data_IF_040850029632
#
_entry.id   IF_040850029632
#
_cell.length_a   1.000
_cell.length_b   1.000
_cell.length_c   1.000
_cell.angle_alpha   90.00
_cell.angle_beta   90.00
_cell.angle_gamma   90.00
#
_symmetry.space_group_name_H-M   'P 1'
#
loop_
_entity.id
_entity.type
_entity.pdbx_description
1 polymer ?
#
# COMPACT_ATOMS: atom_id res chain seq x y z
N UNK A 1 0.61 6.71 -51.63
CA UNK A 1 0.19 7.59 -50.14
C UNK A 1 0.17 6.70 -49.31
N UNK A 2 0.18 6.77 -48.30
CA UNK A 2 -0.23 6.05 -47.14
C UNK A 2 -1.45 6.53 -46.88
N UNK A 3 -2.65 5.47 -46.46
CA UNK A 3 -3.79 6.11 -46.04
C UNK A 3 -3.80 7.07 -44.53
N UNK A 4 -5.09 8.03 -44.67
CA UNK A 4 -4.56 9.02 -43.16
C UNK A 4 -5.17 7.83 -42.03
N UNK A 5 -5.89 6.96 -42.33
CA UNK A 5 -5.38 5.59 -40.80
C UNK A 5 -4.60 5.10 -40.55
N UNK A 6 -3.66 5.21 -41.78
CA UNK A 6 -2.18 4.32 -42.03
C UNK A 6 -1.67 5.36 -41.02
N UNK A 7 -1.88 6.66 -41.37
CA UNK A 7 -0.97 7.64 -41.04
C UNK A 7 -1.42 8.19 -39.36
N UNK A 8 -2.41 7.72 -38.68
CA UNK A 8 -2.86 7.63 -37.66
C UNK A 8 -2.19 6.90 -36.68
N UNK A 9 -1.85 5.89 -37.23
CA UNK A 9 -1.40 4.63 -36.57
C UNK A 9 -0.34 4.75 -36.38
N UNK A 10 0.67 5.57 -37.41
CA UNK A 10 1.98 5.73 -36.91
C UNK A 10 1.83 6.46 -35.67
N UNK A 11 1.18 7.88 -35.87
CA UNK A 11 1.56 8.72 -35.01
C UNK A 11 0.83 8.27 -33.63
N UNK A 12 -0.07 7.45 -33.22
CA UNK A 12 -0.14 6.96 -32.24
C UNK A 12 0.50 5.83 -32.13
N UNK A 13 1.07 5.35 -32.45
CA UNK A 13 2.76 4.31 -32.18
C UNK A 13 3.48 5.01 -31.92
N UNK A 14 4.12 6.43 -32.61
CA UNK A 14 5.13 7.56 -31.77
C UNK A 14 4.60 8.04 -30.75
N UNK A 15 3.19 8.25 -30.32
CA UNK A 15 3.04 8.71 -29.37
C UNK A 15 2.55 7.88 -28.16
N UNK A 16 2.64 6.61 -27.96
CA UNK A 16 2.71 5.43 -27.84
C UNK A 16 0.68 5.80 -26.59
N UNK A 17 0.40 5.81 -27.97
CA UNK A 17 -1.26 5.71 -27.80
C UNK A 17 -1.89 4.30 -28.21
N UNK A 18 -1.32 3.54 -27.14
CA UNK A 18 -2.03 2.06 -27.46
C UNK A 18 -3.81 2.00 -27.76
N UNK A 19 -4.80 2.62 -26.90
CA UNK A 19 -6.11 3.28 -27.41
C UNK A 19 -6.79 3.37 -28.40
N UNK A 20 -6.11 4.36 -29.01
CA UNK A 20 -5.89 4.92 -30.47
C UNK A 20 -6.00 3.52 -31.20
N UNK A 21 -4.46 3.01 -31.41
CA UNK A 21 -4.54 1.78 -32.14
C UNK A 21 -5.68 0.61 -31.85
N UNK A 22 -6.66 0.72 -30.71
CA UNK A 22 -6.92 -0.67 -30.39
C UNK A 22 -8.93 -0.53 -30.33
N UNK A 23 -8.78 0.75 -30.39
CA UNK A 23 -10.47 1.22 -30.40
C UNK A 23 -10.90 2.24 -31.48
N UNK A 24 -9.89 2.33 -32.23
CA UNK A 24 -10.30 3.63 -33.30
C UNK A 24 -11.62 3.30 -34.58
N UNK A 25 -11.33 2.33 -35.06
CA UNK A 25 -12.08 1.03 -35.81
C UNK A 25 -13.75 1.21 -34.98
N UNK A 26 -13.64 1.02 -34.10
CA UNK A 26 -14.88 0.75 -33.06
C UNK A 26 -15.42 2.27 -33.01
N UNK A 27 -14.71 3.01 -32.55
CA UNK A 27 -15.10 4.45 -32.14
C UNK A 27 -15.76 5.19 -33.10
N UNK A 28 -15.13 5.14 -34.71
CA UNK A 28 -15.48 5.64 -35.46
C UNK A 28 -16.89 5.15 -36.41
N UNK A 29 -17.22 3.73 -35.92
CA UNK A 29 -18.20 3.31 -36.55
C UNK A 29 -19.54 3.65 -35.66
N UNK A 30 -18.88 4.03 -34.45
CA UNK A 30 -20.07 4.39 -33.19
C UNK A 30 -20.28 5.55 -33.16
N UNK A 31 -19.14 6.73 -33.91
CA UNK A 31 -19.55 7.98 -34.07
C UNK A 31 -20.05 8.00 -35.69
N UNK A 32 -20.14 7.47 -36.17
CA UNK A 32 -21.31 7.15 -37.63
C UNK A 32 -22.70 7.16 -37.26
N UNK A 33 -23.01 5.98 -36.31
CA UNK A 33 -24.13 5.58 -36.42
C UNK A 33 -25.03 6.56 -35.37
N UNK A 34 -24.32 6.97 -33.99
CA UNK A 34 -25.22 8.10 -33.33
C UNK A 34 -24.58 9.63 -33.79
N UNK A 35 -24.32 9.94 -34.96
CA UNK A 35 -24.06 11.46 -35.49
C UNK A 35 -23.30 12.09 -35.10
N UNK A 36 -21.82 11.89 -33.87
CA UNK A 36 -21.10 12.53 -33.34
C UNK A 36 -20.56 13.85 -34.25
N UNK A 37 -20.20 14.89 -33.71
CA UNK A 37 -19.22 15.79 -33.81
C UNK A 37 -17.86 15.37 -33.55
N UNK A 38 -17.10 16.12 -34.72
CA UNK A 38 -15.87 16.14 -34.39
C UNK A 38 -14.94 16.17 -32.78
N UNK A 39 -15.89 16.87 -31.70
CA UNK A 39 -15.38 17.48 -30.74
C UNK A 39 -15.98 15.51 -29.93
N UNK A 40 -16.90 15.76 -29.78
CA UNK A 40 -17.48 14.35 -29.07
C UNK A 40 -16.63 13.03 -29.20
N UNK A 41 -16.23 12.77 -31.09
CA UNK A 41 -15.90 11.61 -31.28
C UNK A 41 -13.71 11.79 -30.67
N UNK A 42 -13.45 12.96 -30.75
CA UNK A 42 -11.88 13.44 -29.82
C UNK A 42 -12.03 13.10 -28.63
N UNK A 43 -12.89 13.61 -27.70
CA UNK A 43 -13.34 13.16 -25.69
C UNK A 43 -13.54 11.70 -26.02
N UNK A 44 -13.98 11.15 -26.65
CA UNK A 44 -14.11 9.77 -26.58
C UNK A 44 -12.69 9.09 -26.71
N UNK A 45 -12.22 8.90 -27.46
CA UNK A 45 -11.08 8.57 -28.31
C UNK A 45 -9.95 8.70 -27.13
N UNK A 46 -10.04 9.98 -26.72
CA UNK A 46 -8.76 9.74 -25.36
C UNK A 46 -9.03 9.72 -24.16
N UNK A 47 -10.65 10.03 -24.15
CA UNK A 47 -11.41 9.22 -23.02
C UNK A 47 -10.60 7.91 -22.27
N UNK A 48 -10.87 6.97 -23.53
CA UNK A 48 -10.56 5.63 -23.66
C UNK A 48 -8.57 5.49 -23.39
N UNK A 49 -7.93 6.34 -24.36
CA UNK A 49 -6.80 6.38 -23.56
C UNK A 49 -6.23 7.05 -22.43
N UNK A 50 -6.81 7.95 -22.03
CA UNK A 50 -6.64 8.99 -20.34
C UNK A 50 -6.98 7.90 -19.40
N UNK A 51 -7.87 6.67 -19.86
CA UNK A 51 -8.59 5.40 -19.12
C UNK A 51 -7.46 4.39 -18.51
N UNK A 52 -7.39 3.75 -19.73
CA UNK A 52 -6.26 3.03 -20.21
C UNK A 52 -5.14 3.24 -19.50
N UNK A 53 -4.38 4.46 -19.72
CA UNK A 53 -3.32 5.20 -19.04
C UNK A 53 -3.20 5.08 -17.59
N UNK A 54 -4.87 5.22 -16.48
CA UNK A 54 -4.93 5.81 -15.27
C UNK A 54 -4.29 3.62 -15.05
N UNK A 55 -5.30 3.33 -15.93
CA UNK A 55 -5.29 1.48 -15.92
C UNK A 55 -4.06 1.20 -14.97
N UNK A 56 -3.24 1.03 -16.46
CA UNK A 56 -1.90 0.77 -16.48
C UNK A 56 -0.88 1.79 -15.38
N UNK A 57 -1.19 2.48 -14.99
CA UNK A 57 -0.43 3.22 -13.59
C UNK A 57 -0.72 2.66 -12.59
N UNK A 58 -2.20 2.40 -12.08
CA UNK A 58 -2.76 1.41 -10.45
C UNK A 58 -1.79 0.36 -11.00
N UNK A 59 -2.02 -0.55 -11.86
CA UNK A 59 -1.48 -2.09 -12.26
C UNK A 59 0.37 -1.81 -11.67
N UNK A 60 0.86 -0.92 -12.33
CA UNK A 60 2.03 -0.67 -12.25
C UNK A 60 2.21 -0.41 -10.29
N UNK A 61 1.86 0.76 -10.02
CA UNK A 61 2.07 0.90 -8.45
C UNK A 61 1.80 -0.34 -7.55
N UNK A 62 0.70 -1.25 -7.89
CA UNK A 62 0.20 -2.06 -7.08
C UNK A 62 1.23 -3.21 -7.32
N UNK A 63 1.85 -3.34 -8.66
CA UNK A 63 3.15 -4.38 -8.33
C UNK A 63 4.31 -4.05 -7.80
N UNK A 64 4.98 -2.50 -7.90
CA UNK A 64 5.65 -2.32 -7.47
C UNK A 64 6.28 -1.68 -6.11
N UNK A 65 4.64 -1.96 -5.38
CA UNK A 65 4.51 -1.54 -3.71
C UNK A 65 4.93 -2.79 -3.30
N UNK A 66 4.90 -4.10 -3.96
CA UNK A 66 5.88 -5.44 -3.33
C UNK A 66 4.66 -5.73 -2.09
N UNK A 67 3.52 -5.94 -2.49
CA UNK A 67 2.48 -6.65 -1.33
C UNK A 67 2.64 -8.35 -1.40
N UNK A 68 2.87 -8.66 -0.06
CA UNK A 68 3.09 -10.43 -0.34
C UNK A 68 1.88 -11.51 -1.34
N UNK A 69 0.64 -10.32 -0.94
CA UNK A 69 -0.27 -11.62 -1.53
C UNK A 69 -1.46 -10.17 -1.61
N UNK A 70 -2.19 -10.56 -2.84
CA UNK A 70 -3.19 -9.74 -3.17
C UNK A 70 -4.30 -9.79 -2.48
N UNK A 71 -4.80 -8.68 -1.10
CA UNK A 71 -6.01 -9.15 -0.30
C UNK A 71 -7.20 -7.63 -0.94
N UNK A 72 -7.97 -7.63 -0.48
CA UNK A 72 -8.81 -6.47 -0.29
C UNK A 72 -9.91 -6.69 0.21
N UNK A 73 -10.46 -5.39 0.66
CA UNK A 73 -10.91 -4.74 1.77
C UNK A 73 -12.77 -5.79 2.02
N UNK A 74 -13.04 -5.71 0.10
CA UNK A 74 -14.23 -6.68 -0.04
C UNK A 74 -13.77 -8.11 0.98
N UNK A 75 -12.94 -8.98 0.89
CA UNK A 75 -12.71 -9.90 0.67
C UNK A 75 -12.71 -10.18 3.02
N UNK A 76 -12.71 -9.00 3.59
CA UNK A 76 -12.97 -9.10 4.96
C UNK A 76 -14.16 -9.26 5.59
N UNK A 77 -14.08 -10.56 6.36
CA UNK A 77 -15.64 -10.98 7.08
C UNK A 77 -15.42 -9.75 8.06
N UNK A 78 -16.50 -8.87 7.92
CA UNK A 78 -16.32 -8.15 9.40
C UNK A 78 -17.29 -8.50 10.45
N UNK A 79 -18.06 -9.54 10.85
CA UNK A 79 -18.19 -10.36 11.90
C UNK A 79 -17.08 -10.68 12.90
N UNK A 80 -15.65 -11.35 12.03
CA UNK A 80 -14.95 -12.15 12.26
C UNK A 80 -13.56 -11.38 12.41
N UNK A 81 -13.86 -10.06 12.82
CA UNK A 81 -12.99 -9.08 13.23
C UNK A 81 -12.91 -8.29 14.62
N UNK A 82 -12.28 -7.93 14.77
CA UNK A 82 -12.00 -7.19 16.82
C UNK A 82 -12.77 -6.13 16.17
N UNK A 83 -13.78 -5.86 17.10
CA UNK A 83 -14.50 -4.38 17.33
C UNK A 83 -14.24 -3.43 17.63
N UNK A 84 -12.75 -2.77 17.32
CA UNK A 84 -11.90 -1.99 17.65
C UNK A 84 -11.70 -1.72 16.09
N UNK A 85 -11.17 -2.54 15.45
CA UNK A 85 -11.31 -2.69 13.92
C UNK A 85 -12.65 -2.29 13.00
N UNK A 86 -13.46 -3.39 13.23
CA UNK A 86 -15.01 -2.63 13.02
C UNK A 86 -15.61 -1.38 13.04
N UNK A 87 -15.15 -0.56 14.10
CA UNK A 87 -15.56 0.82 14.17
C UNK A 87 -14.83 1.72 13.15
N UNK A 88 -13.14 1.37 13.47
CA UNK A 88 -12.36 2.13 13.00
C UNK A 88 -12.22 1.98 11.12
N UNK A 89 -12.49 0.81 10.13
CA UNK A 89 -12.27 0.78 9.69
C UNK A 89 -12.71 1.45 8.19
N UNK A 90 -14.08 1.60 8.53
CA UNK A 90 -14.50 2.71 7.20
C UNK A 90 -14.02 4.19 7.37
N UNK A 91 -13.56 4.89 8.35
CA UNK A 91 -13.09 5.72 8.60
C UNK A 91 -11.49 5.61 7.91
N UNK A 92 -10.53 4.54 8.58
CA UNK A 92 -9.51 4.38 7.36
C UNK A 92 -9.72 4.13 5.95
N UNK A 93 -10.83 3.72 5.37
CA UNK A 93 -11.25 3.58 3.88
C UNK A 93 -10.97 4.65 3.47
N UNK A 94 -11.53 5.87 3.76
CA UNK A 94 -11.43 6.92 3.45
C UNK A 94 -9.55 7.39 2.84
N UNK A 95 -8.79 7.10 3.32
CA UNK A 95 -7.45 7.32 2.74
C UNK A 95 -7.23 8.34 3.44
N UNK A 96 -7.88 9.15 4.30
CA UNK A 96 -7.51 10.53 4.60
C UNK A 96 -6.47 10.80 5.65
N UNK A 97 -6.41 9.43 6.44
CA UNK A 97 -4.83 9.53 7.24
C UNK A 97 -3.57 9.45 6.88
N UNK A 98 -3.51 9.07 5.24
CA UNK A 98 -2.37 9.00 4.34
C UNK A 98 -2.16 10.67 3.83
N UNK A 99 -3.12 11.58 3.75
CA UNK A 99 -3.39 12.87 3.04
C UNK A 99 -2.86 13.33 4.61
N UNK A 100 -3.46 13.25 5.87
CA UNK A 100 -2.73 13.94 6.74
C UNK A 100 -1.94 13.36 7.64
N UNK A 101 -0.80 12.49 7.02
CA UNK A 101 0.51 12.10 7.21
C UNK A 101 0.17 11.27 8.83
N UNK A 102 -0.87 11.10 9.16
CA UNK A 102 -0.84 10.31 10.24
C UNK A 102 -0.68 8.29 10.40
N UNK A 103 -0.20 8.13 11.39
CA UNK A 103 0.17 6.91 11.54
C UNK A 103 -0.69 6.01 11.81
N UNK A 104 -1.02 4.69 11.09
CA UNK A 104 -1.71 3.07 11.39
C UNK A 104 -1.02 2.50 12.37
N UNK A 105 -1.65 1.78 13.61
CA UNK A 105 -0.48 0.95 14.68
C UNK A 105 -1.80 0.30 14.69
N UNK A 106 -1.64 -1.17 14.19
CA UNK A 106 -2.23 -2.46 14.33
C UNK A 106 -1.77 -3.31 14.84
N UNK A 107 -2.16 -3.19 16.16
CA UNK A 107 -1.46 -4.72 17.27
C UNK A 107 -2.47 -5.66 17.98
N UNK A 108 -2.12 -6.79 18.23
CA UNK A 108 -2.83 -7.80 18.91
C UNK A 108 -2.12 -8.93 18.20
N UNK A 109 -2.97 -10.11 18.62
CA UNK A 109 -2.88 -11.58 18.67
C UNK A 109 -2.74 -12.20 17.44
N UNK A 110 -1.74 -12.92 16.66
CA UNK A 110 -1.61 -13.67 15.48
C UNK A 110 -2.33 -13.99 14.90
N UNK A 111 -2.71 -13.94 13.70
CA UNK A 111 -3.88 -14.43 12.77
C UNK A 111 -5.50 -13.93 12.87
N UNK A 112 -5.06 -12.06 13.62
CA UNK A 112 -6.41 -11.54 13.66
C UNK A 112 -6.58 -10.86 12.27
N UNK A 113 -5.87 -10.58 11.17
CA UNK A 113 -6.00 -10.19 10.11
C UNK A 113 -5.60 -8.36 9.86
N UNK A 114 -4.38 -8.33 10.99
CA UNK A 114 -3.46 -6.64 10.41
C UNK A 114 -3.23 -6.86 9.22
N UNK A 115 -2.02 -8.03 8.80
CA UNK A 115 -1.83 -7.72 7.74
C UNK A 115 -2.84 -7.99 6.19
N UNK A 116 -3.91 -8.71 6.65
CA UNK A 116 -4.71 -8.36 5.51
C UNK A 116 -5.29 -6.87 5.55
N UNK A 117 -6.02 -6.19 6.61
CA UNK A 117 -6.09 -4.57 6.60
C UNK A 117 -5.14 -3.57 6.36
N UNK A 118 -3.84 -3.92 6.88
CA UNK A 118 -2.87 -3.20 5.88
C UNK A 118 -2.95 -3.40 4.56
N UNK A 119 -2.38 -4.86 3.81
CA UNK A 119 -2.20 -4.88 2.70
C UNK A 119 -3.88 -4.19 1.77
N UNK A 120 -4.75 -4.87 2.42
CA UNK A 120 -6.06 -3.92 1.51
C UNK A 120 -6.18 -2.47 1.94
N UNK A 121 -5.91 -1.78 2.64
CA UNK A 121 -5.82 -0.32 2.53
C UNK A 121 -4.71 0.18 1.49
N UNK A 122 -3.61 -0.82 1.81
CA UNK A 122 -2.31 -0.27 0.69
C UNK A 122 -2.84 -0.36 -0.94
N UNK A 123 -3.71 -1.30 -0.94
CA UNK A 123 -4.12 -1.58 -2.86
C UNK A 123 -4.84 -0.59 -3.20
N UNK A 124 -5.58 -0.01 -2.24
CA UNK A 124 -6.84 1.37 -2.33
C UNK A 124 -6.11 1.99 -2.37
N UNK A 125 -5.03 2.60 -1.41
CA UNK A 125 -4.34 3.24 -2.06
C UNK A 125 -3.50 3.94 -3.00
N UNK A 126 -3.34 2.47 -3.65
CA UNK A 126 -2.16 2.60 -5.05
C UNK A 126 -3.53 2.62 -6.33
N UNK A 127 -5.13 2.31 -5.94
CA UNK A 127 -5.82 2.40 -6.80
C UNK A 127 -6.19 3.81 -6.71
N UNK A 128 -6.33 4.62 -5.52
CA UNK A 128 -6.12 6.12 -5.35
C UNK A 128 -4.41 7.02 -5.90
N UNK A 129 -4.09 6.82 -6.87
CA UNK A 129 -3.01 7.23 -7.21
C UNK A 129 -1.45 7.21 -5.78
N UNK A 130 -1.88 6.72 -5.09
CA UNK A 130 -1.00 6.86 -4.04
C UNK A 130 0.12 6.10 -4.33
N UNK A 131 1.94 6.28 -3.66
CA UNK A 131 2.61 6.01 -3.92
C UNK A 131 2.92 4.80 -2.81
N UNK A 132 3.26 3.44 -2.40
CA UNK A 132 3.26 2.62 -1.75
C UNK A 132 4.20 1.52 -1.55
N UNK A 133 4.68 1.47 -0.22
CA UNK A 133 5.98 0.38 -0.18
C UNK A 133 5.08 -0.46 1.05
N UNK A 134 4.97 -1.59 0.66
CA UNK A 134 5.01 -3.00 1.87
C UNK A 134 6.12 -3.44 2.17
N UNK A 135 6.79 -3.81 3.13
CA UNK A 135 8.09 -4.40 3.59
C UNK A 135 7.82 -5.02 5.07
N UNK A 136 8.63 -5.81 5.26
CA UNK A 136 8.33 -6.22 6.63
C UNK A 136 9.37 -6.07 7.22
N UNK A 137 9.42 -5.65 8.38
CA UNK A 137 10.75 -4.99 9.27
C UNK A 137 11.98 -5.99 9.31
N UNK A 138 12.15 -7.29 9.17
CA UNK A 138 13.03 -8.10 9.25
C UNK A 138 13.74 -7.42 7.71
N UNK A 139 13.41 -7.52 6.81
CA UNK A 139 13.84 -7.36 5.03
C UNK A 139 14.29 -5.50 5.36
N UNK A 140 13.32 -4.98 5.48
CA UNK A 140 13.47 -3.65 6.01
C UNK A 140 15.07 -3.04 6.90
N UNK A 141 14.97 -4.33 8.23
CA UNK A 141 16.40 -3.66 8.63
C UNK A 141 17.80 -4.57 7.68
N UNK A 142 17.48 -5.64 6.89
CA UNK A 142 18.54 -6.22 6.28
C UNK A 142 18.72 -4.55 5.39
N UNK A 143 17.98 -4.18 4.43
CA UNK A 143 18.60 -3.32 3.43
C UNK A 143 18.69 -2.20 3.85
N UNK A 144 18.58 -1.56 5.14
CA UNK A 144 19.50 -0.49 5.65
C UNK A 144 21.15 -0.97 6.08
N UNK A 145 20.94 -1.97 6.85
CA UNK A 145 22.07 -2.77 7.04
C UNK A 145 23.21 -2.74 5.45
N UNK A 146 22.30 -3.14 4.46
CA UNK A 146 23.31 -3.86 3.55
C UNK A 146 23.53 -1.91 2.60
N UNK A 147 22.68 -1.21 2.40
CA UNK A 147 22.65 0.32 2.16
C UNK A 147 23.80 0.94 3.10
N UNK A 148 24.30 0.85 4.32
CA UNK A 148 25.06 1.78 5.49
C UNK A 148 26.30 0.84 4.88
N UNK A 149 26.53 -0.47 4.90
CA UNK A 149 27.55 -0.99 4.04
C UNK A 149 28.17 -0.72 2.71
N UNK A 150 26.95 -0.35 2.12
CA UNK A 150 27.50 -0.42 0.51
C UNK A 150 27.95 1.43 1.01
N UNK A 151 27.49 2.06 1.56
CA UNK A 151 27.55 3.81 1.32
C UNK A 151 26.77 4.10 0.44
N UNK A 152 25.51 3.87 0.40
CA UNK A 152 23.89 3.93 -0.41
C UNK A 152 22.83 4.39 0.66
N UNK A 153 23.17 4.14 2.07
CA UNK A 153 22.33 4.19 2.92
C UNK A 153 21.22 5.65 2.66
N UNK A 154 21.88 6.94 2.24
CA UNK A 154 21.01 8.30 2.07
C UNK A 154 20.59 8.16 0.62
N UNK A 155 19.94 7.48 -0.37
CA UNK A 155 19.95 7.08 -1.44
C UNK A 155 18.50 6.51 -1.09
N UNK A 156 18.70 5.14 -0.48
CA UNK A 156 17.47 4.25 0.32
C UNK A 156 16.62 4.80 1.38
N UNK A 157 16.93 6.17 1.80
CA UNK A 157 16.22 6.79 3.08
C UNK A 157 15.54 8.04 1.66
N UNK A 158 16.04 8.64 0.95
CA UNK A 158 15.23 9.24 0.18
C UNK A 158 14.30 8.88 -0.75
N UNK A 159 14.50 7.43 -1.28
CA UNK A 159 13.63 6.48 -1.72
C UNK A 159 12.26 6.30 -0.72
N UNK A 160 12.64 5.96 0.37
CA UNK A 160 11.74 5.53 1.35
C UNK A 160 11.17 7.02 2.09
N UNK A 161 11.46 8.04 2.16
CA UNK A 161 10.50 9.56 2.23
C UNK A 161 10.04 9.80 1.05
N UNK A 162 10.01 9.32 -0.13
CA UNK A 162 9.15 9.76 -1.67
C UNK A 162 8.02 8.84 -1.48
N UNK A 163 7.38 8.03 -0.60
CA UNK A 163 6.55 6.91 -0.79
C UNK A 163 5.67 7.72 0.24
N UNK A 164 4.35 7.74 -0.50
CA UNK A 164 3.16 8.19 0.02
C UNK A 164 2.61 7.52 1.73
N UNK A 165 2.71 6.33 1.40
CA UNK A 165 2.19 5.63 2.40
C UNK A 165 3.42 4.37 2.57
N UNK A 166 4.00 4.05 3.79
CA UNK A 166 4.65 3.00 3.72
C UNK A 166 4.09 1.58 4.33
N UNK A 167 4.14 0.33 4.77
CA UNK A 167 3.56 -0.75 5.35
C UNK A 167 4.66 -1.35 5.91
N UNK A 168 4.82 -1.15 7.47
CA UNK A 168 6.06 -1.58 7.88
C UNK A 168 5.12 -3.13 8.72
N UNK A 169 5.00 -4.28 7.53
CA UNK A 169 4.45 -5.64 8.48
C UNK A 169 5.84 -6.17 9.50
N UNK A 170 4.91 -7.19 10.62
CA UNK A 170 5.84 -7.84 11.29
C UNK A 170 6.62 -7.44 12.38
N UNK A 171 6.04 -5.95 12.71
CA UNK A 171 7.46 -5.04 13.90
C UNK A 171 7.39 -6.30 15.09
N UNK A 172 8.35 -6.53 15.18
CA UNK A 172 8.65 -7.77 16.43
C UNK A 172 8.55 -9.08 16.51
N UNK A 173 8.92 -9.51 15.24
CA UNK A 173 9.69 -10.58 14.87
C UNK A 173 10.81 -11.17 15.26
N UNK A 174 11.34 -10.10 14.99
CA UNK A 174 13.30 -10.47 15.50
C UNK A 174 13.43 -8.78 15.94
N UNK A 175 14.42 -10.06 17.25
CA UNK A 175 15.40 -8.83 17.95
C UNK A 175 16.22 -8.03 17.44
N UNK A 176 16.32 -6.97 17.72
CA UNK A 176 17.23 -6.18 17.00
C UNK A 176 18.21 -6.12 18.17
N UNK A 177 20.16 -6.13 17.95
CA UNK A 177 20.88 -5.58 18.73
C UNK A 177 20.60 -4.24 18.47
N UNK A 178 21.76 -3.20 19.63
CA UNK A 178 21.15 -1.60 19.85
C UNK A 178 21.44 -0.74 18.36
N UNK A 179 22.42 -1.36 17.59
CA UNK A 179 22.77 -0.83 15.98
C UNK A 179 21.61 -1.00 15.45
N UNK A 180 21.29 -2.14 15.16
CA UNK A 180 19.84 -2.01 13.80
C UNK A 180 18.69 -1.45 15.10
N UNK A 181 18.26 -1.34 15.98
CA UNK A 181 17.32 -0.30 16.63
C UNK A 181 17.43 1.10 16.44
N UNK A 182 18.84 1.54 16.20
CA UNK A 182 19.15 2.79 16.41
C UNK A 182 18.66 2.96 14.66
N UNK A 183 19.11 2.38 13.48
CA UNK A 183 19.60 2.67 12.55
C UNK A 183 18.13 2.40 12.47
N UNK A 184 16.56 1.39 12.32
CA UNK A 184 15.39 1.11 12.44
C UNK A 184 14.88 2.29 12.65
N UNK A 185 14.47 2.95 14.25
CA UNK A 185 14.47 4.04 14.67
C UNK A 185 14.90 5.33 13.66
N UNK A 186 15.56 5.62 13.46
CA UNK A 186 16.21 6.89 12.17
C UNK A 186 15.82 6.82 11.14
N UNK A 187 15.57 5.39 10.45
CA UNK A 187 15.19 5.34 9.27
C UNK A 187 13.60 5.84 9.44
N UNK A 188 12.57 5.06 10.37
CA UNK A 188 10.98 4.79 10.69
C UNK A 188 10.91 6.86 10.74
N UNK A 189 12.14 7.50 11.67
CA UNK A 189 11.56 8.95 11.89
C UNK A 189 12.00 9.86 10.64
N UNK A 190 12.07 9.76 9.30
CA UNK A 190 11.99 10.47 8.24
C UNK A 190 10.92 10.41 7.91
N UNK A 191 10.39 9.82 8.21
CA UNK A 191 8.41 10.05 7.76
C UNK A 191 7.67 10.57 8.62
N UNK A 192 8.05 10.85 10.28
CA UNK A 192 7.24 11.10 11.10
C UNK A 192 6.86 12.43 10.90
N UNK A 193 5.01 12.77 11.57
CA UNK A 193 4.61 13.73 11.27
C UNK A 193 4.74 14.37 10.32
N UNK A 194 4.93 13.69 8.52
CA UNK A 194 4.58 13.83 7.00
C UNK A 194 3.94 13.30 6.16
N UNK A 195 4.40 11.87 6.41
CA UNK A 195 3.99 10.86 5.36
C UNK A 195 3.59 9.62 6.60
N UNK A 196 2.42 9.00 5.93
CA UNK A 196 1.56 7.95 7.11
C UNK A 196 2.46 6.85 6.74
N UNK A 197 2.47 6.01 8.16
CA UNK A 197 2.91 4.51 7.98
C UNK A 197 2.08 3.92 8.80
N UNK A 198 1.96 2.36 8.35
CA UNK A 198 1.25 1.52 8.62
C UNK A 198 2.19 0.48 9.21
N UNK A 199 1.96 0.12 10.40
CA UNK A 199 2.68 -0.82 11.60
C UNK A 199 1.83 -2.10 11.93
N UNK A 200 2.34 -3.25 12.07
CA UNK A 200 1.24 -4.73 12.52
C UNK A 200 2.83 -5.17 13.19
N UNK A 201 2.25 -5.45 14.48
CA UNK A 201 2.69 -5.60 15.46
C UNK A 201 2.05 -6.71 16.31
N UNK A 202 2.75 -7.76 16.95
CA UNK A 202 1.86 -9.24 17.11
C UNK A 202 2.00 -8.43 18.99
N UNK A 203 2.87 -7.82 19.59
CA UNK A 203 3.53 -7.39 20.54
C UNK A 203 2.53 -5.80 21.22
N UNK A 204 2.49 -6.09 22.18
CA UNK A 204 2.00 -4.79 22.70
C UNK A 204 3.20 -3.89 23.23
N UNK A 205 2.75 -2.78 23.18
CA UNK A 205 3.82 -1.24 22.77
C UNK A 205 4.80 -1.45 24.25
N UNK A 206 4.21 -2.14 25.44
CA UNK A 206 5.51 -2.30 26.60
C UNK A 206 6.21 -3.50 26.65
N UNK A 207 5.82 -4.23 25.51
CA UNK A 207 6.66 -5.63 25.22
C UNK A 207 7.82 -5.53 24.39
N UNK A 208 8.20 -4.15 23.62
CA UNK A 208 8.75 -3.47 22.42
C UNK A 208 10.29 -3.83 23.49
N UNK A 209 10.76 -3.73 24.50
CA UNK A 209 12.19 -3.60 25.10
C UNK A 209 12.58 -5.38 24.95
N UNK A 210 11.43 -5.87 24.97
CA UNK A 210 11.74 -7.55 24.29
C UNK A 210 12.56 -7.56 23.21
N UNK A 211 12.46 -6.38 22.20
CA UNK A 211 13.09 -6.56 20.56
C UNK A 211 14.51 -5.56 20.57
N UNK A 212 14.35 -4.93 21.14
CA UNK A 212 15.37 -3.71 20.86
C UNK A 212 15.38 -2.81 22.79
N UNK A 213 16.99 -3.93 22.79
CA UNK A 213 17.70 -4.05 24.04
C UNK A 213 17.43 -2.26 24.97
N UNK A 214 17.69 -1.00 24.31
CA UNK A 214 17.44 -0.10 24.44
C UNK A 214 16.26 0.63 25.10
N UNK A 215 15.69 0.42 26.26
CA UNK A 215 14.69 1.24 26.91
C UNK A 215 13.99 2.58 26.18
N UNK A 216 15.23 3.39 26.23
CA UNK A 216 15.43 5.00 25.70
C UNK A 216 15.01 5.03 24.43
N UNK A 217 15.29 4.18 23.55
CA UNK A 217 15.07 4.29 22.26
C UNK A 217 14.05 3.66 21.51
N UNK A 218 13.49 2.82 22.51
CA UNK A 218 11.98 2.01 22.09
C UNK A 218 10.85 3.05 22.39
N UNK A 219 10.94 3.63 24.22
CA UNK A 219 10.16 5.09 24.59
C UNK A 219 10.18 6.08 23.51
N UNK A 220 11.30 6.23 22.80
CA UNK A 220 11.11 7.28 21.46
C UNK A 220 10.83 6.89 20.41
N UNK A 221 10.63 5.92 19.86
CA UNK A 221 10.29 5.09 18.84
C UNK A 221 8.90 4.83 18.75
N UNK A 222 8.33 4.43 19.79
CA UNK A 222 6.81 4.46 20.49
C UNK A 222 6.05 5.99 20.47
N UNK A 223 6.72 6.71 21.01
CA UNK A 223 6.24 7.95 21.19
C UNK A 223 5.80 8.94 19.75
N UNK A 224 7.03 8.21 18.77
CA UNK A 224 6.79 9.52 17.54
C UNK A 224 5.98 8.40 16.39
N UNK A 225 5.89 7.21 16.70
CA UNK A 225 5.08 6.15 15.97
C UNK A 225 3.59 6.38 16.31
N UNK A 226 3.21 6.36 17.72
CA UNK A 226 2.00 6.70 18.53
C UNK A 226 1.25 8.14 18.37
N UNK A 227 2.42 9.17 17.90
CA UNK A 227 1.75 10.20 18.14
C UNK A 227 0.40 10.62 17.05
N UNK A 228 -0.36 11.27 17.21
CA UNK A 228 -1.29 11.39 16.52
C UNK A 228 -1.67 10.79 15.52
N UNK A 229 -1.72 8.95 16.09
CA UNK A 229 -1.84 7.72 15.25
C UNK A 229 -3.28 7.18 15.59
N UNK A 230 -3.82 6.36 14.58
CA UNK A 230 -4.64 5.22 14.56
C UNK A 230 -4.23 4.24 15.63
N UNK A 231 -4.57 3.64 16.48
CA UNK A 231 -4.21 2.60 17.27
C UNK A 231 -4.74 1.43 17.57
N UNK A 232 -4.93 0.57 16.63
CA UNK A 232 -6.44 -0.44 16.47
C UNK A 232 -5.91 -1.60 17.01
N UNK A 233 -6.38 -2.63 18.55
CA UNK A 233 -6.39 -3.55 19.27
C UNK A 233 -7.00 -4.24 18.73
N UNK A 234 -6.11 -5.44 18.14
CA UNK A 234 -6.30 -6.74 17.21
C UNK A 234 -5.91 -8.21 18.29
N UNK A 235 -6.67 -7.56 18.96
CA UNK A 235 -6.54 -8.87 20.65
C UNK A 235 -7.95 -9.55 20.31
N UNK A 236 -8.39 -10.49 19.77
CA UNK A 236 -9.04 -11.74 19.73
C UNK A 236 -8.66 -12.82 19.02
N UNK A 237 -9.62 -13.88 19.15
CA UNK A 237 -9.20 -14.92 18.90
C UNK A 237 -9.11 -15.28 17.12
N UNK A 238 -7.85 -16.16 16.75
CA UNK A 238 -7.64 -15.90 15.50
C UNK A 238 -8.54 -16.76 14.32
N UNK A 239 -8.80 -15.95 13.75
CA UNK A 239 -9.31 -15.84 11.76
C UNK A 239 -9.66 -17.21 11.58
N UNK A 240 -7.79 -17.60 11.36
CA UNK A 240 -6.73 -19.02 11.05
C UNK A 240 -7.56 -19.86 11.75
N UNK A 241 -7.40 -19.55 13.03
CA UNK A 241 -8.00 -21.10 14.06
C UNK A 241 -9.57 -21.05 13.81
N UNK A 242 -10.47 -19.89 13.39
CA UNK A 242 -11.62 -19.96 13.52
C UNK A 242 -12.05 -20.99 12.12
N UNK A 243 -11.20 -20.88 11.11
CA UNK A 243 -11.91 -20.98 9.63
C UNK A 243 -11.33 -22.69 9.58
N UNK A 244 -10.51 -23.08 10.72
CA UNK A 244 -9.70 -24.47 10.30
C UNK A 244 -10.77 -24.96 10.88
N UNK A 245 -11.05 -24.69 12.12
CA UNK A 245 -12.49 -25.12 13.47
C UNK A 245 -13.98 -25.44 12.43
N UNK A 246 -13.83 -24.15 11.25
CA UNK A 246 -14.98 -24.34 10.56
C UNK A 246 -14.94 -25.91 9.78
N UNK A 247 -13.73 -25.89 8.89
CA UNK A 247 -13.53 -27.17 8.19
C UNK A 247 -13.47 -28.26 8.75
N UNK A 248 -13.32 -28.63 9.88
CA UNK A 248 -13.05 -29.59 10.91
C UNK A 248 -14.60 -30.13 11.16
N UNK A 249 -15.58 -29.60 11.11
CA UNK A 249 -17.24 -29.75 11.37
C UNK A 249 -18.03 -29.40 10.34
N UNK A 250 -17.64 -29.33 9.07
CA UNK A 250 -18.33 -29.52 7.67
C UNK A 250 -17.62 -31.28 6.99
N UNK A 251 -17.12 -31.95 7.85
CA UNK A 251 -16.01 -33.02 7.50
C UNK A 251 -16.85 -34.13 8.56
#
# INVERSE_FOLDING_TARGET
MKSEKETIYDYAAELKLLAFKEELECTLSLAAEENWNHLQFLTELLGKESARRRECRRRSRIRSAGFPQMKYLHELVMEDMPKEAQVILPELETLDFIRQGRNLVLYGNPGTGKTHIATALGIKACQQDFTVLFTSVPVLLTQIREAKSAKTLRTLQLRFEKYDLVICDEFGYVSCDKEGGELLFNHLSLRAGKKATIITTNLAFNRWNEIIKDKVLVAAMVDRLTHKAYLVNMTELSYRLKETQKMRQDK
#
